data_IF_910846341545
#
_entry.id   IF_910846341545
#
_cell.length_a   1.000
_cell.length_b   1.000
_cell.length_c   1.000
_cell.angle_alpha   90.00
_cell.angle_beta   90.00
_cell.angle_gamma   90.00
#
_symmetry.space_group_name_H-M   'P 1'
#
loop_
_entity.id
_entity.type
_entity.pdbx_description
1 polymer ?
#
# COMPACT_ATOMS: atom_id res chain seq x y z
N UNK A 1 7.40 26.16 -4.03
CA UNK A 1 6.43 26.00 -2.77
C UNK A 1 7.38 27.20 -1.66
N UNK A 2 6.89 28.26 -1.66
CA UNK A 2 8.00 28.84 -0.15
C UNK A 2 6.82 29.45 0.79
N UNK A 3 6.78 29.14 1.60
CA UNK A 3 6.29 29.30 3.14
C UNK A 3 5.32 28.11 3.10
N UNK A 4 5.18 28.00 4.96
CA UNK A 4 4.06 26.66 5.61
C UNK A 4 2.99 27.00 4.58
N UNK A 5 2.27 25.83 4.64
CA UNK A 5 0.77 25.61 4.87
C UNK A 5 -0.41 24.58 4.51
N UNK A 6 0.48 23.39 3.74
CA UNK A 6 -0.14 22.36 3.31
C UNK A 6 0.64 21.09 3.87
N UNK A 7 0.06 20.16 5.03
CA UNK A 7 0.97 19.18 5.05
C UNK A 7 0.65 17.73 3.91
N UNK A 8 -0.63 18.03 3.51
CA UNK A 8 -0.99 16.89 2.58
C UNK A 8 -1.79 18.21 1.39
N UNK A 9 -1.49 18.26 -0.07
CA UNK A 9 -2.31 18.49 -1.52
C UNK A 9 -2.74 17.03 -2.35
N UNK A 10 -4.30 17.50 -1.95
CA UNK A 10 -5.09 16.96 -3.35
C UNK A 10 -5.72 17.51 -4.33
N UNK A 11 -5.13 16.75 -5.20
CA UNK A 11 -5.35 17.44 -6.63
C UNK A 11 -6.37 16.59 -7.51
N UNK A 12 -7.12 16.88 -8.08
CA UNK A 12 -8.28 15.95 -8.93
C UNK A 12 -8.74 16.53 -10.11
N UNK A 13 -8.31 15.66 -11.32
CA UNK A 13 -8.70 16.10 -12.52
C UNK A 13 -9.65 15.25 -13.23
N UNK A 14 -10.47 15.94 -13.29
CA UNK A 14 -12.04 15.38 -14.48
C UNK A 14 -11.34 15.09 -16.16
N UNK A 15 -10.25 15.71 -16.83
CA UNK A 15 -10.07 16.24 -17.80
C UNK A 15 -9.63 14.52 -18.97
N UNK A 16 -9.31 13.38 -18.20
CA UNK A 16 -9.03 12.77 -18.84
C UNK A 16 -10.51 11.59 -18.95
N UNK A 17 -11.59 11.65 -17.41
CA UNK A 17 -12.78 11.07 -17.82
C UNK A 17 -13.46 11.62 -18.81
N UNK A 18 -13.57 12.94 -18.49
CA UNK A 18 -14.24 13.55 -19.66
C UNK A 18 -14.04 13.26 -21.08
N UNK A 19 -12.58 13.03 -21.47
CA UNK A 19 -12.56 12.90 -22.56
C UNK A 19 -12.46 11.13 -23.24
N UNK A 20 -12.62 10.00 -22.01
CA UNK A 20 -13.02 9.20 -22.04
C UNK A 20 -14.62 8.66 -22.83
N UNK A 21 -15.41 9.39 -21.99
CA UNK A 21 -16.75 9.26 -22.24
C UNK A 21 -16.75 10.30 -23.50
N UNK A 22 -16.30 11.13 -24.11
CA UNK A 22 -17.00 11.91 -25.02
C UNK A 22 -15.85 11.17 -26.41
N UNK A 23 -14.87 10.93 -26.27
CA UNK A 23 -14.46 10.11 -27.63
C UNK A 23 -13.76 8.63 -27.56
N UNK A 24 -13.92 8.51 -26.52
CA UNK A 24 -13.06 6.98 -25.90
C UNK A 24 -12.05 6.96 -25.99
N UNK A 25 -11.68 5.91 -25.31
CA UNK A 25 -9.52 5.77 -24.33
C UNK A 25 -8.92 5.64 -25.90
N UNK A 26 -9.50 5.15 -26.99
CA UNK A 26 -8.14 4.78 -28.10
C UNK A 26 -8.20 6.38 -28.88
N UNK A 27 -8.65 7.07 -28.73
CA UNK A 27 -8.90 7.85 -29.66
C UNK A 27 -7.92 9.46 -29.67
N UNK A 28 -7.25 10.50 -30.48
CA UNK A 28 -5.93 10.91 -30.42
C UNK A 28 -6.46 12.15 -29.35
N UNK A 29 -7.05 12.51 -28.99
CA UNK A 29 -7.92 13.63 -27.90
C UNK A 29 -7.62 12.80 -26.09
N UNK A 30 -7.36 11.84 -26.35
CA UNK A 30 -7.58 10.91 -25.10
C UNK A 30 -5.62 10.90 -25.32
N UNK A 31 -5.44 10.69 -26.09
CA UNK A 31 -3.45 10.82 -26.15
C UNK A 31 -3.06 12.60 -25.49
N UNK A 32 -3.81 13.14 -26.63
CA UNK A 32 -3.58 14.89 -26.14
C UNK A 32 -3.83 15.18 -24.39
N UNK A 33 -4.63 14.75 -24.18
CA UNK A 33 -5.05 15.00 -22.90
C UNK A 33 -4.37 14.27 -21.94
N UNK A 34 -3.75 12.70 -22.11
CA UNK A 34 -2.68 12.04 -21.04
C UNK A 34 -1.71 12.68 -21.37
N UNK A 35 -0.82 13.62 -22.54
CA UNK A 35 0.41 14.71 -22.64
C UNK A 35 0.19 15.79 -21.76
N UNK A 36 -0.83 16.16 -21.89
CA UNK A 36 -1.03 17.45 -20.82
C UNK A 36 -1.19 16.95 -19.22
N UNK A 37 -1.48 15.94 -18.97
CA UNK A 37 -1.20 15.23 -17.20
C UNK A 37 0.10 14.99 -17.09
N UNK A 38 0.94 14.24 -17.78
CA UNK A 38 2.13 14.22 -18.24
C UNK A 38 3.01 15.37 -17.90
N UNK A 39 2.47 16.58 -18.51
CA UNK A 39 2.98 17.59 -17.93
C UNK A 39 3.16 18.55 -17.32
N UNK A 40 2.01 18.16 -16.24
CA UNK A 40 1.25 18.60 -15.18
C UNK A 40 2.54 18.09 -14.11
N UNK A 41 2.24 16.65 -14.08
CA UNK A 41 3.03 15.68 -13.08
C UNK A 41 4.82 16.10 -13.25
N UNK A 42 5.32 16.63 -14.18
CA UNK A 42 6.44 16.96 -14.94
C UNK A 42 6.71 18.01 -13.98
N UNK A 43 5.90 19.07 -13.71
CA UNK A 43 6.25 20.28 -13.31
C UNK A 43 6.13 19.95 -11.44
N UNK A 44 4.89 19.31 -11.16
CA UNK A 44 5.14 19.17 -9.75
C UNK A 44 6.23 18.35 -9.43
N UNK A 45 6.77 17.13 -9.81
CA UNK A 45 7.96 16.52 -9.99
C UNK A 45 9.55 17.45 -9.56
N UNK A 46 9.23 18.40 -10.90
CA UNK A 46 10.33 19.88 -10.53
C UNK A 46 10.31 20.57 -9.20
N UNK A 47 8.98 20.78 -8.56
CA UNK A 47 9.26 21.31 -7.49
C UNK A 47 9.05 20.73 -5.91
N UNK A 48 9.04 19.43 -6.33
CA UNK A 48 9.02 18.63 -4.66
C UNK A 48 10.34 18.80 -4.26
N UNK A 49 9.88 18.30 -2.68
CA UNK A 49 11.48 18.51 -2.05
C UNK A 49 11.89 16.86 -1.56
N UNK A 50 13.12 16.90 -1.28
CA UNK A 50 13.61 15.24 -0.53
C UNK A 50 12.54 14.84 0.53
N UNK A 51 11.90 15.21 1.09
CA UNK A 51 11.01 15.22 2.10
C UNK A 51 9.23 15.04 1.85
N UNK A 52 9.00 15.16 0.78
CA UNK A 52 7.87 14.81 -0.14
C UNK A 52 7.37 13.45 -1.29
N UNK A 53 6.34 13.21 -0.69
CA UNK A 53 5.69 11.96 -1.45
C UNK A 53 4.60 11.84 -2.48
N UNK A 54 5.02 11.90 -4.02
CA UNK A 54 3.93 12.26 -4.94
C UNK A 54 3.38 10.54 -4.97
N UNK A 55 2.27 10.93 -5.11
CA UNK A 55 1.00 9.74 -5.33
C UNK A 55 0.12 9.51 -6.41
N UNK A 56 0.28 9.38 -7.41
CA UNK A 56 -0.72 9.92 -8.61
C UNK A 56 -1.60 8.06 -8.81
N UNK A 57 -2.87 8.53 -8.65
CA UNK A 57 -3.32 6.91 -8.58
C UNK A 57 -4.51 7.48 -9.90
N UNK A 58 -5.08 6.33 -10.58
CA UNK A 58 -6.86 6.35 -11.27
C UNK A 58 -7.88 6.12 -9.79
N UNK A 59 -8.82 6.41 -10.13
CA UNK A 59 -9.79 6.42 -9.24
C UNK A 59 -11.02 5.16 -9.86
N UNK A 60 -11.18 5.00 -11.26
CA UNK A 60 -11.52 3.65 -11.93
C UNK A 60 -10.43 4.18 -12.87
N UNK A 61 -10.62 2.92 -14.00
CA UNK A 61 -10.67 2.66 -15.71
C UNK A 61 -12.23 2.99 -16.69
N UNK A 62 -11.65 2.53 -17.58
CA UNK A 62 -12.81 2.81 -18.56
C UNK A 62 -13.08 1.59 -19.51
N UNK A 63 -14.08 1.32 -20.03
CA UNK A 63 -14.57 0.35 -21.12
C UNK A 63 -14.21 1.13 -22.47
N UNK A 64 -13.94 0.12 -23.65
CA UNK A 64 -13.17 0.58 -24.60
C UNK A 64 -14.45 1.58 -25.45
N UNK A 65 -15.44 1.83 -24.97
CA UNK A 65 -16.81 2.91 -25.47
C UNK A 65 -16.38 4.00 -24.72
N UNK A 66 -15.55 4.02 -23.41
CA UNK A 66 -15.00 4.96 -22.68
C UNK A 66 -16.33 5.46 -21.72
N UNK A 67 -16.95 4.38 -20.85
CA UNK A 67 -17.93 4.04 -20.02
C UNK A 67 -17.14 3.59 -19.01
N UNK A 68 -17.92 3.82 -17.58
CA UNK A 68 -17.43 2.90 -16.21
C UNK A 68 -18.54 2.66 -15.23
N UNK A 69 -17.91 2.07 -14.10
CA UNK A 69 -18.86 2.14 -13.44
C UNK A 69 -19.08 0.37 -13.19
N UNK A 70 -18.94 -0.78 -13.61
CA UNK A 70 -18.94 -2.08 -13.62
C UNK A 70 -17.72 -2.47 -13.22
N UNK A 71 -17.54 -4.07 -12.84
CA UNK A 71 -16.68 -5.13 -12.28
C UNK A 71 -15.34 -5.31 -13.37
N UNK A 72 -15.47 -4.99 -14.63
CA UNK A 72 -14.56 -5.35 -15.50
C UNK A 72 -13.21 -4.96 -15.62
N UNK A 73 -12.04 -5.71 -15.66
CA UNK A 73 -10.41 -5.56 -15.63
C UNK A 73 -10.34 -4.55 -16.47
N UNK A 74 -10.81 -3.63 -16.82
CA UNK A 74 -10.83 -2.42 -17.63
C UNK A 74 -11.07 -1.60 -17.04
N UNK A 75 -12.43 -1.76 -16.03
CA UNK A 75 -12.77 -0.62 -15.65
C UNK A 75 -12.34 -0.36 -13.82
N UNK A 76 -11.95 -1.97 -13.39
CA UNK A 76 -11.64 -2.11 -11.85
C UNK A 76 -9.86 -1.48 -11.99
N UNK A 77 -9.03 -1.70 -12.80
CA UNK A 77 -7.47 -1.61 -13.44
C UNK A 77 -7.10 -0.23 -13.55
N UNK A 78 -6.44 0.13 -12.77
CA UNK A 78 -5.97 1.78 -12.67
C UNK A 78 -4.26 1.69 -12.56
N UNK A 79 -3.46 2.69 -12.95
CA UNK A 79 -2.57 3.24 -12.98
C UNK A 79 -1.96 3.73 -11.44
N UNK A 80 -0.75 2.99 -10.84
CA UNK A 80 -0.75 3.55 -9.53
C UNK A 80 0.78 3.90 -10.23
N UNK A 81 1.26 5.36 -9.91
CA UNK A 81 2.76 5.84 -9.78
C UNK A 81 2.33 6.51 -8.62
N UNK A 82 4.32 6.19 -7.64
CA UNK A 82 4.86 6.70 -6.77
C UNK A 82 5.86 6.88 -7.08
N UNK A 83 6.31 8.25 -6.38
CA UNK A 83 7.33 9.00 -6.38
C UNK A 83 8.15 9.88 -5.10
N UNK A 84 9.20 9.99 -5.17
CA UNK A 84 9.89 11.01 -3.87
C UNK A 84 11.42 11.19 -4.71
N UNK A 85 11.54 12.47 -4.64
CA UNK A 85 13.07 12.78 -5.26
C UNK A 85 13.89 11.99 -4.30
N UNK A 86 13.94 12.01 -2.63
CA UNK A 86 14.71 10.42 -2.19
C UNK A 86 14.23 9.12 -2.30
N UNK A 87 15.61 8.49 -2.11
CA UNK A 87 15.37 6.78 -2.49
C UNK A 87 14.45 6.49 -1.61
N UNK A 88 13.09 6.35 -1.54
CA UNK A 88 12.07 5.87 -0.34
C UNK A 88 11.99 3.79 -1.13
N UNK A 89 12.18 3.70 -2.25
CA UNK A 89 11.99 2.17 -3.10
C UNK A 89 13.43 1.65 -2.83
N UNK A 90 13.36 0.26 -2.11
CA UNK A 90 14.44 -0.76 -2.22
C UNK A 90 14.69 -1.27 -3.58
N UNK A 91 15.39 -1.16 -4.50
CA UNK A 91 15.92 -1.84 -5.55
C UNK A 91 15.53 -3.46 -4.89
N UNK A 92 15.84 -3.74 -3.96
CA UNK A 92 16.12 -5.36 -3.45
C UNK A 92 14.47 -5.76 -3.17
N UNK A 93 13.42 -5.19 -3.47
CA UNK A 93 12.04 -4.86 -2.96
C UNK A 93 11.45 -4.88 -4.25
N UNK A 94 11.78 -4.56 -5.53
CA UNK A 94 10.90 -3.81 -6.68
C UNK A 94 10.46 -5.45 -7.69
N UNK A 95 9.71 -6.22 -7.09
CA UNK A 95 9.25 -7.19 -7.62
C UNK A 95 8.30 -6.58 -9.23
N UNK A 96 9.03 -7.50 -10.72
CA UNK A 96 8.49 -7.28 -11.79
C UNK A 96 7.34 -7.90 -11.95
N UNK A 97 5.77 -6.62 -11.87
CA UNK A 97 4.44 -7.55 -12.04
C UNK A 97 3.94 -7.66 -10.39
N UNK A 98 3.67 -6.30 -9.97
CA UNK A 98 3.04 -6.14 -8.98
C UNK A 98 1.57 -5.01 -8.90
N UNK A 99 0.83 -6.10 -8.60
CA UNK A 99 -0.90 -5.22 -8.87
C UNK A 99 -1.13 -5.29 -7.17
N UNK A 100 -1.68 -3.94 -6.69
CA UNK A 100 -1.62 -3.40 -5.54
C UNK A 100 -3.10 -2.94 -5.84
N UNK A 101 -3.91 -3.46 -4.87
CA UNK A 101 -5.55 -3.01 -4.34
C UNK A 101 -5.72 -1.68 -4.11
N UNK A 102 -6.83 -0.47 -4.66
CA UNK A 102 -6.77 0.96 -3.95
C UNK A 102 -6.84 0.53 -2.40
N UNK A 103 -7.75 -0.15 -1.58
CA UNK A 103 -7.19 -0.20 -0.11
C UNK A 103 -6.14 -0.16 0.03
N UNK A 104 -5.47 -0.58 -0.09
CA UNK A 104 -3.99 -1.16 -0.06
C UNK A 104 -2.77 0.50 -0.23
N UNK A 105 -3.36 1.41 -0.29
CA UNK A 105 -2.54 2.94 -0.43
C UNK A 105 -3.10 3.66 0.83
N UNK A 106 -3.98 3.54 1.26
CA UNK A 106 -4.45 3.93 2.62
C UNK A 106 -3.46 4.04 3.78
N UNK A 107 -3.30 2.72 4.23
CA UNK A 107 -2.36 1.97 5.22
C UNK A 107 -0.55 2.17 5.10
N UNK A 108 -1.20 1.80 3.58
CA UNK A 108 0.85 2.38 2.99
C UNK A 108 0.78 3.90 2.99
N UNK A 109 0.05 5.00 3.16
CA UNK A 109 0.24 6.47 2.81
C UNK A 109 0.21 6.87 4.44
N UNK A 110 -0.65 6.02 5.48
CA UNK A 110 -0.94 6.70 6.62
C UNK A 110 0.57 6.28 7.44
N UNK A 111 1.39 5.30 7.12
CA UNK A 111 2.65 4.61 7.69
C UNK A 111 4.33 5.65 7.25
N UNK A 112 3.61 5.79 5.81
CA UNK A 112 4.62 6.95 5.78
C UNK A 112 4.10 8.50 6.34
N UNK A 113 3.49 8.34 6.16
CA UNK A 113 3.27 9.80 7.02
C UNK A 113 3.89 9.75 8.58
N UNK A 114 3.57 8.69 9.21
CA UNK A 114 3.64 8.80 10.51
C UNK A 114 2.14 8.51 11.53
N UNK A 115 1.33 8.24 10.62
CA UNK A 115 0.23 8.63 11.09
C UNK A 115 -0.65 7.11 11.16
N UNK A 116 -1.58 6.82 12.47
CA UNK A 116 -2.04 5.60 12.50
C UNK A 116 -2.73 5.14 11.58
N UNK A 117 -3.25 4.11 11.20
CA UNK A 117 -3.86 2.93 9.80
C UNK A 117 -5.40 3.47 10.22
N UNK A 118 -6.01 3.79 9.25
CA UNK A 118 -7.82 4.34 9.70
C UNK A 118 -8.27 2.85 10.04
N UNK A 119 -9.30 2.86 11.34
CA UNK A 119 -9.59 1.79 11.85
C UNK A 119 -10.34 0.79 11.58
N UNK A 120 -10.93 0.97 10.70
CA UNK A 120 -11.50 0.03 9.80
C UNK A 120 -11.11 -0.63 8.02
N UNK A 121 -10.05 0.01 8.11
CA UNK A 121 -8.88 -0.56 6.88
C UNK A 121 -8.55 -1.81 7.05
N UNK A 122 -8.69 -2.69 5.85
CA UNK A 122 -8.64 -4.04 5.60
C UNK A 122 -7.46 -4.41 4.62
N UNK A 123 -7.25 -3.17 4.22
CA UNK A 123 -5.31 -3.01 3.31
C UNK A 123 -4.32 -3.57 3.71
N UNK A 124 -3.66 -3.87 2.94
CA UNK A 124 -2.54 -4.95 3.21
C UNK A 124 -1.04 -2.99 2.54
N UNK A 125 -0.30 -3.09 3.35
CA UNK A 125 0.80 -2.14 3.05
C UNK A 125 1.91 -2.76 1.82
N UNK A 126 2.39 -1.15 1.49
CA UNK A 126 2.77 -1.85 0.20
C UNK A 126 4.41 -1.72 0.58
N UNK A 127 5.14 -2.84 1.31
CA UNK A 127 6.07 -3.25 2.22
C UNK A 127 7.04 -2.75 1.48
N UNK A 128 7.60 -2.70 0.00
CA UNK A 128 8.40 -1.99 -1.10
C UNK A 128 8.87 -0.90 -0.32
N UNK A 129 7.93 0.11 0.22
CA UNK A 129 7.97 1.61 0.63
C UNK A 129 8.78 1.83 1.85
N UNK A 130 9.01 0.77 2.71
CA UNK A 130 9.24 0.61 3.78
C UNK A 130 10.64 0.31 4.35
N UNK A 131 11.65 0.19 3.41
CA UNK A 131 12.70 -0.05 4.05
C UNK A 131 13.68 1.01 4.33
N UNK A 132 14.30 0.60 6.08
CA UNK A 132 14.70 1.38 6.64
C UNK A 132 16.49 1.56 5.86
N UNK A 133 16.93 3.17 5.48
CA UNK A 133 18.37 2.99 5.75
C UNK A 133 19.23 2.90 7.54
N UNK A 134 19.42 1.81 6.94
CA UNK A 134 19.98 1.67 8.42
C UNK A 134 21.21 2.30 9.07
N UNK A 135 21.76 3.69 8.54
CA UNK A 135 22.81 4.03 8.58
C UNK A 135 22.46 5.50 9.38
N UNK A 136 21.19 5.66 9.32
CA UNK A 136 20.95 6.95 9.97
C UNK A 136 19.86 6.50 11.59
N UNK A 137 19.63 5.17 11.74
CA UNK A 137 18.56 4.59 12.96
C UNK A 137 19.34 4.13 13.85
N UNK A 138 18.76 4.06 15.14
CA UNK A 138 19.35 3.45 15.96
C UNK A 138 19.22 1.99 16.26
N UNK A 139 19.22 0.88 15.05
CA UNK A 139 19.37 -0.32 15.77
C UNK A 139 21.40 -0.54 14.33
N UNK A 140 20.76 -2.48 14.87
CA UNK A 140 22.28 -2.77 15.04
C UNK A 140 22.74 -2.55 13.24
N UNK A 141 23.69 -2.31 13.31
CA UNK A 141 24.72 -2.54 12.07
C UNK A 141 24.21 -3.61 10.77
N UNK A 142 24.46 -4.76 11.60
CA UNK A 142 24.01 -6.40 10.91
C UNK A 142 22.77 -6.17 10.69
N UNK A 143 21.86 -5.68 11.02
CA UNK A 143 20.02 -5.88 10.99
C UNK A 143 20.08 -5.61 9.18
N UNK A 144 19.41 -6.35 9.03
CA UNK A 144 18.93 -6.23 7.67
C UNK A 144 17.97 -5.50 6.95
N UNK A 145 18.28 -4.83 5.88
CA UNK A 145 16.94 -3.36 6.13
C UNK A 145 15.30 -3.82 5.76
N UNK A 146 15.09 -5.03 5.40
CA UNK A 146 13.98 -5.64 5.39
C UNK A 146 13.44 -5.63 7.03
N UNK A 147 13.94 -4.95 7.54
CA UNK A 147 12.98 -4.91 8.82
C UNK A 147 11.95 -3.73 9.56
N UNK A 148 12.50 -2.41 8.46
CA UNK A 148 11.44 -1.30 8.06
C UNK A 148 10.12 -2.50 7.29
N UNK A 149 10.42 -2.96 6.36
CA UNK A 149 9.01 -3.69 5.63
C UNK A 149 8.17 -4.36 7.09
N UNK A 150 8.71 -5.26 7.40
CA UNK A 150 8.98 -5.77 8.53
C UNK A 150 7.94 -5.17 9.98
N UNK A 151 8.44 -4.29 9.89
CA UNK A 151 7.93 -3.45 11.26
C UNK A 151 6.62 -2.90 10.60
N UNK A 152 6.32 -2.12 9.04
CA UNK A 152 5.25 -1.97 8.47
C UNK A 152 4.27 -2.64 8.69
N UNK A 153 4.30 -4.03 8.10
CA UNK A 153 3.43 -5.46 7.99
C UNK A 153 3.17 -5.56 9.55
N UNK A 154 3.89 -5.11 10.81
CA UNK A 154 3.66 -5.80 12.00
C UNK A 154 2.51 -4.58 12.45
N UNK A 155 2.73 -3.31 11.96
CA UNK A 155 1.53 -2.58 12.26
C UNK A 155 0.52 -2.03 11.81
N UNK A 156 0.87 -2.91 10.49
CA UNK A 156 -0.79 -3.04 9.49
C UNK A 156 -1.37 -4.28 10.07
N UNK A 157 -0.73 -5.30 10.57
CA UNK A 157 -1.84 -6.66 11.68
C UNK A 157 -2.19 -5.90 12.95
N UNK A 158 -1.75 -5.25 13.63
CA UNK A 158 -1.87 -4.94 14.58
C UNK A 158 -3.13 -4.36 14.57
N UNK A 159 -3.39 -3.56 13.61
CA UNK A 159 -4.68 -2.74 13.45
C UNK A 159 -5.21 -3.49 12.83
N UNK A 160 -5.39 -4.26 11.86
CA UNK A 160 -6.27 -5.04 11.51
C UNK A 160 -6.73 -6.04 12.64
N UNK A 161 -5.77 -6.57 13.53
CA UNK A 161 -5.95 -7.31 14.85
C UNK A 161 -7.49 -7.02 15.28
N UNK A 162 -6.98 -5.18 15.65
CA UNK A 162 -8.15 -4.35 16.44
C UNK A 162 -9.35 -4.38 16.05
N UNK A 163 -9.16 -4.15 14.97
CA UNK A 163 -10.20 -4.27 13.88
C UNK A 163 -11.05 -5.49 14.15
N UNK A 164 -10.58 -6.17 13.60
CA UNK A 164 -10.85 -7.98 13.73
C UNK A 164 -11.51 -8.17 15.33
N UNK A 165 -11.02 -7.95 15.96
CA UNK A 165 -11.91 -8.34 17.90
C UNK A 165 -12.73 -7.56 18.18
N UNK A 166 -12.89 -5.97 17.74
CA UNK A 166 -13.99 -5.73 17.89
C UNK A 166 -15.52 -6.05 16.87
N UNK A 167 -14.93 -6.42 15.59
CA UNK A 167 -16.69 -7.06 14.89
C UNK A 167 -16.65 -7.74 15.18
N UNK A 168 -15.28 -9.56 15.71
CA UNK A 168 -16.12 -10.25 16.26
C UNK A 168 -16.54 -10.06 17.33
N UNK A 169 -16.62 -9.39 18.50
CA UNK A 169 -17.21 -8.76 19.78
C UNK A 169 -18.30 -8.51 19.47
N UNK A 170 -18.83 -7.33 18.23
CA UNK A 170 -19.93 -6.75 18.48
C UNK A 170 -21.04 -7.79 17.60
N UNK A 171 -20.51 -8.26 16.19
CA UNK A 171 -21.18 -9.08 15.26
C UNK A 171 -21.44 -10.59 15.47
N UNK A 172 -20.74 -11.11 16.33
CA UNK A 172 -20.08 -12.61 16.30
C UNK A 172 -20.48 -13.31 14.96
N UNK A 173 -19.85 -12.18 13.81
CA UNK A 173 -20.67 -13.60 12.57
C UNK A 173 -19.13 -13.79 11.95
N UNK A 174 -17.95 -14.08 12.66
CA UNK A 174 -17.13 -14.28 12.29
C UNK A 174 -16.77 -15.70 12.35
N UNK A 175 -16.73 -16.85 11.68
CA UNK A 175 -16.41 -18.42 11.93
C UNK A 175 -15.36 -18.58 13.12
N UNK A 176 -15.60 -19.29 14.40
CA UNK A 176 -14.46 -19.67 15.42
C UNK A 176 -13.42 -19.90 14.87
N UNK A 177 -13.63 -21.29 14.18
CA UNK A 177 -12.34 -21.55 13.34
C UNK A 177 -11.73 -21.15 12.36
N UNK A 178 -12.28 -19.78 11.85
CA UNK A 178 -11.19 -18.78 11.28
C UNK A 178 -10.55 -18.12 12.36
N UNK A 179 -10.89 -17.30 13.48
CA UNK A 179 -10.43 -16.20 14.82
C UNK A 179 -9.33 -17.41 15.06
N UNK A 180 -9.57 -18.93 15.53
CA UNK A 180 -8.22 -19.62 16.09
C UNK A 180 -6.91 -19.91 15.26
N UNK A 181 -7.51 -20.21 13.52
CA UNK A 181 -6.46 -20.04 13.14
C UNK A 181 -5.80 -18.58 12.60
N UNK A 182 -6.36 -17.42 12.77
CA UNK A 182 -5.90 -16.07 12.62
C UNK A 182 -5.02 -16.21 13.78
N UNK A 183 -5.19 -16.64 14.89
CA UNK A 183 -4.48 -16.59 16.27
C UNK A 183 -2.95 -17.22 16.27
N UNK A 184 -3.06 -18.83 15.73
CA UNK A 184 -2.29 -19.28 15.38
C UNK A 184 -1.36 -19.00 14.47
N UNK A 185 -1.37 -18.55 13.45
CA UNK A 185 -0.78 -17.80 12.34
C UNK A 185 -0.12 -16.38 13.25
N UNK A 186 -0.67 -15.43 14.10
CA UNK A 186 0.21 -14.62 14.64
C UNK A 186 1.06 -15.20 15.87
N UNK A 187 1.02 -16.47 16.30
CA UNK A 187 1.11 -17.22 17.32
C UNK A 187 3.11 -17.76 16.56
N UNK A 188 2.81 -18.33 15.23
CA UNK A 188 3.78 -18.25 14.30
C UNK A 188 4.75 -17.02 14.24
N UNK A 189 4.20 -15.98 13.37
CA UNK A 189 5.07 -14.97 13.33
C UNK A 189 5.18 -14.60 14.64
N UNK A 190 4.95 -14.45 15.68
CA UNK A 190 5.76 -13.78 17.10
C UNK A 190 6.96 -14.66 17.23
N UNK A 191 6.98 -16.51 17.15
CA UNK A 191 7.96 -17.25 17.27
C UNK A 191 9.37 -16.70 15.99
N UNK A 192 9.25 -16.37 15.33
CA UNK A 192 9.88 -16.07 13.92
C UNK A 192 10.54 -15.05 14.58
N UNK A 193 10.12 -13.28 15.02
CA UNK A 193 10.59 -12.53 15.76
C UNK A 193 11.58 -12.84 16.53
N UNK A 194 11.31 -13.56 17.74
CA UNK A 194 12.50 -14.21 18.77
C UNK A 194 13.34 -14.80 18.34
N UNK A 195 13.32 -14.81 17.06
CA UNK A 195 14.77 -15.54 16.02
C UNK A 195 16.12 -14.75 16.21
N UNK A 196 15.70 -13.25 15.97
CA UNK A 196 15.98 -12.23 15.09
C UNK A 196 16.63 -11.79 15.86
N UNK A 197 16.49 -11.94 17.57
CA UNK A 197 17.36 -11.81 18.71
C UNK A 197 18.60 -12.22 19.14
N UNK A 198 18.78 -13.76 18.16
CA UNK A 198 19.68 -14.68 18.36
C UNK A 198 20.61 -15.11 17.55
N UNK A 199 20.36 -14.04 16.50
CA UNK A 199 20.92 -14.30 15.22
C UNK A 199 21.09 -13.34 14.21
N UNK A 200 20.92 -12.57 14.63
CA UNK A 200 21.26 -10.64 13.79
C UNK A 200 21.96 -11.12 12.38
N UNK A 201 23.33 -11.74 12.02
CA UNK A 201 23.56 -11.56 11.27
C UNK A 201 22.87 -12.61 10.27
N UNK A 202 21.77 -13.37 10.40
CA UNK A 202 20.80 -13.91 9.39
C UNK A 202 19.57 -13.72 9.46
N UNK A 203 19.63 -12.04 9.64
CA UNK A 203 18.30 -11.79 9.90
C UNK A 203 17.37 -11.16 8.79
N UNK A 204 18.25 -11.25 7.50
CA UNK A 204 17.75 -11.47 5.84
C UNK A 204 16.52 -12.21 5.98
N UNK A 205 17.27 -13.52 6.40
CA UNK A 205 16.35 -14.92 5.74
C UNK A 205 14.98 -15.14 6.63
N UNK A 206 15.03 -14.73 7.99
CA UNK A 206 14.38 -14.70 9.04
C UNK A 206 13.34 -13.51 8.69
N UNK A 207 13.74 -12.13 8.10
CA UNK A 207 12.79 -11.23 8.04
C UNK A 207 11.88 -11.43 7.05
N UNK A 208 12.25 -11.88 5.98
CA UNK A 208 12.04 -12.52 4.67
C UNK A 208 10.60 -13.54 5.05
N UNK A 209 10.92 -14.20 5.90
CA UNK A 209 9.61 -15.03 6.06
C UNK A 209 8.64 -13.95 7.45
N UNK A 210 9.01 -13.27 8.06
CA UNK A 210 8.21 -12.85 8.66
C UNK A 210 7.62 -12.01 7.73
N UNK A 211 8.10 -11.21 6.71
CA UNK A 211 6.93 -10.04 5.85
C UNK A 211 6.11 -11.16 5.03
N UNK A 212 6.54 -12.38 4.61
CA UNK A 212 6.09 -13.15 3.95
C UNK A 212 4.77 -13.67 4.68
N UNK A 213 4.79 -13.68 5.93
CA UNK A 213 3.70 -14.47 6.73
C UNK A 213 2.83 -13.90 7.45
N UNK A 214 3.16 -12.10 7.89
CA UNK A 214 2.48 -10.82 7.91
C UNK A 214 1.26 -11.00 6.68
N UNK A 215 2.24 -10.63 5.24
CA UNK A 215 1.32 -10.30 4.01
C UNK A 215 0.28 -11.80 4.27
N UNK A 216 0.81 -12.72 4.32
CA UNK A 216 -0.14 -14.42 4.03
C UNK A 216 -1.37 -13.90 5.54
N UNK A 217 -0.52 -13.65 6.56
CA UNK A 217 -2.27 -13.12 7.70
C UNK A 217 -2.69 -12.13 7.29
N UNK A 218 -2.57 -10.56 6.61
CA UNK A 218 -3.37 -9.97 6.17
C UNK A 218 -4.29 -10.30 5.07
N UNK A 219 -3.74 -10.98 3.77
CA UNK A 219 -4.43 -11.65 2.80
C UNK A 219 -5.59 -12.63 3.32
N UNK A 220 -5.65 -13.50 4.34
CA UNK A 220 -6.35 -14.24 4.70
C UNK A 220 -7.29 -13.85 5.86
N UNK A 221 -7.03 -12.67 6.39
CA UNK A 221 -8.28 -11.80 7.03
C UNK A 221 -9.19 -11.09 6.08
N UNK A 222 -8.69 -10.32 5.04
CA UNK A 222 -8.95 -9.77 4.12
C UNK A 222 -9.90 -10.53 2.78
N UNK A 223 -9.48 -11.82 3.04
CA UNK A 223 -10.19 -12.47 2.10
C UNK A 223 -11.21 -13.36 2.83
N UNK A 224 -11.15 -13.46 3.73
CA UNK A 224 -13.24 -13.95 4.57
C UNK A 224 -13.49 -12.73 4.72
N UNK A 225 -13.27 -11.52 5.20
CA UNK A 225 -14.03 -10.15 5.01
C UNK A 225 -14.93 -9.99 3.80
N UNK A 226 -13.79 -10.08 2.40
CA UNK A 226 -14.34 -9.83 1.46
C UNK A 226 -15.48 -10.51 1.30
N UNK A 227 -15.39 -12.07 1.50
CA UNK A 227 -16.39 -13.28 1.42
C UNK A 227 -17.47 -12.80 2.28
N UNK A 228 -17.80 -12.33 3.24
CA UNK A 228 -18.61 -12.04 4.08
C UNK A 228 -19.62 -10.96 3.73
N UNK A 229 -18.92 -9.58 3.36
CA UNK A 229 -19.55 -8.76 3.02
C UNK A 229 -19.67 -8.47 1.00
N UNK A 230 -19.14 -9.38 0.22
CA UNK A 230 -20.02 -9.57 -1.00
C UNK A 230 -21.42 -10.47 -0.85
#
# INVERSE_FOLDING_TARGET
>A
MEKNDSDIIVAHFLGVDHCGHRYGPKHPEMSRKLLQMNNVIQKVIQELKNNTLLVVLGDHGMTESGDHGGDSAQEVSTALFIYSPSKIISDVLVHKNMAVSQVDVVPTMSLLLGLPIPFSNLGIVISELFTLNMKEVCFHEDLDPLVGAALALAENCIQVQKYLQAYTTVSGELPDTFVASAEEQLKNISMLWQKISDNIHHSKNILSKICASYTKYLYYVRNMCEKKWA
#
